data_IF_577607270630
#
_entry.id   IF_577607270630
#
_cell.length_a   1.000
_cell.length_b   1.000
_cell.length_c   1.000
_cell.angle_alpha   90.00
_cell.angle_beta   90.00
_cell.angle_gamma   90.00
#
_symmetry.space_group_name_H-M   'P 1'
#
loop_
_entity.id
_entity.type
_entity.pdbx_description
1 polymer ?
#
# COMPACT_ATOMS: atom_id res chain seq x y z
N UNK A 1 -9.93 16.12 -7.64
CA UNK A 1 -9.66 15.06 -6.58
C UNK A 1 -8.18 14.49 -7.22
N UNK A 2 -7.51 14.84 -6.13
CA UNK A 2 -6.45 14.18 -6.61
C UNK A 2 -6.26 12.87 -5.82
N UNK A 3 -5.02 12.15 -6.81
CA UNK A 3 -5.25 10.42 -6.57
C UNK A 3 -3.66 10.57 -6.49
N UNK A 4 -3.15 10.06 -5.07
CA UNK A 4 -1.36 9.51 -4.69
C UNK A 4 -1.64 8.19 -4.41
N UNK A 5 -0.98 7.31 -5.03
CA UNK A 5 -0.90 5.99 -4.30
C UNK A 5 0.58 6.15 -3.50
N UNK A 6 0.86 5.39 -2.55
CA UNK A 6 2.22 5.28 -1.97
C UNK A 6 2.26 3.61 -1.50
N UNK A 7 3.38 3.26 -2.21
CA UNK A 7 4.22 2.19 -1.78
C UNK A 7 5.22 2.28 -0.05
N UNK A 8 4.32 1.68 0.43
CA UNK A 8 4.99 1.68 2.03
C UNK A 8 5.45 0.78 2.47
N UNK A 9 6.40 0.73 3.32
CA UNK A 9 7.22 -0.03 4.03
C UNK A 9 6.32 -0.89 5.56
N UNK A 10 6.19 -1.50 5.37
CA UNK A 10 4.68 -1.64 6.39
C UNK A 10 5.60 -2.68 8.25
N UNK A 11 7.22 -3.05 7.86
CA UNK A 11 7.56 -3.81 8.82
C UNK A 11 7.48 -3.07 9.97
N UNK A 12 7.04 -4.27 11.22
CA UNK A 12 7.28 -3.75 12.43
C UNK A 12 7.89 -3.13 13.50
N UNK A 13 9.64 -3.90 13.48
CA UNK A 13 10.63 -2.86 13.29
C UNK A 13 11.00 -1.50 12.81
N UNK A 14 10.24 -0.80 12.17
CA UNK A 14 10.34 0.32 12.09
C UNK A 14 9.27 1.65 12.84
N UNK A 15 8.63 1.04 13.33
CA UNK A 15 7.70 1.48 14.74
C UNK A 15 9.21 1.60 15.79
N UNK A 16 9.28 0.11 16.42
CA UNK A 16 10.93 -0.14 16.85
C UNK A 16 12.25 0.94 16.71
N UNK A 17 12.53 0.63 16.13
CA UNK A 17 13.96 1.49 15.58
C UNK A 17 13.15 3.09 15.65
N UNK A 18 12.20 3.75 15.76
CA UNK A 18 11.42 5.18 15.64
C UNK A 18 11.46 5.32 16.86
N UNK A 19 10.57 4.38 18.12
CA UNK A 19 11.09 5.02 19.49
C UNK A 19 12.15 5.16 20.54
N UNK A 20 13.53 3.92 19.36
CA UNK A 20 14.69 3.98 20.44
C UNK A 20 15.43 4.84 19.54
N UNK A 21 14.82 5.87 19.00
CA UNK A 21 15.95 6.94 17.92
C UNK A 21 16.80 6.46 17.61
N UNK A 22 16.65 4.92 16.86
CA UNK A 22 17.68 4.63 15.91
C UNK A 22 17.66 5.41 14.62
N UNK A 23 18.81 5.59 13.67
CA UNK A 23 18.80 6.24 12.44
C UNK A 23 18.46 5.07 11.82
N UNK A 24 17.65 5.45 10.62
CA UNK A 24 17.09 4.29 9.36
C UNK A 24 16.52 5.32 8.56
N UNK A 25 17.34 4.89 7.22
CA UNK A 25 16.70 5.91 5.95
C UNK A 25 15.71 6.28 5.43
N UNK A 26 14.50 5.09 5.77
CA UNK A 26 13.70 4.64 5.85
C UNK A 26 12.32 5.99 6.70
N UNK A 27 12.95 6.03 7.66
CA UNK A 27 12.07 7.12 8.63
C UNK A 27 12.70 8.20 8.29
N UNK A 28 13.42 8.86 8.09
CA UNK A 28 13.51 10.32 7.20
C UNK A 28 12.81 9.95 5.78
N UNK A 29 12.89 8.87 5.19
CA UNK A 29 12.12 9.29 3.93
C UNK A 29 10.89 9.12 4.42
N UNK A 30 9.96 9.00 5.43
CA UNK A 30 8.74 8.93 5.60
C UNK A 30 8.43 10.39 6.13
N UNK A 31 9.39 11.01 6.72
CA UNK A 31 9.26 12.54 7.33
C UNK A 31 9.45 13.09 6.27
N UNK A 32 9.91 13.39 4.74
CA UNK A 32 10.13 14.03 3.67
C UNK A 32 8.89 13.62 2.93
N UNK A 33 8.19 12.55 2.92
CA UNK A 33 7.22 12.39 2.18
C UNK A 33 5.79 12.74 3.16
N UNK A 34 5.45 12.86 4.12
CA UNK A 34 4.53 14.07 5.11
C UNK A 34 4.74 15.03 4.97
N UNK A 35 5.85 15.74 4.52
CA UNK A 35 6.66 16.75 4.90
C UNK A 35 5.87 17.45 2.88
N UNK A 36 5.67 16.58 2.15
CA UNK A 36 5.60 17.04 0.92
C UNK A 36 3.92 16.63 0.59
N UNK A 37 3.65 15.32 1.52
CA UNK A 37 2.09 14.96 1.30
C UNK A 37 1.13 16.87 1.65
N UNK A 38 1.79 17.66 3.03
CA UNK A 38 1.36 18.28 3.47
C UNK A 38 1.88 19.54 3.35
N UNK A 39 2.58 19.81 2.10
CA UNK A 39 2.78 21.55 1.23
C UNK A 39 2.48 21.23 -0.26
N UNK A 40 1.85 21.72 -0.83
CA UNK A 40 0.58 22.81 -0.32
C UNK A 40 -0.40 22.00 0.53
N UNK A 41 -0.63 22.56 1.21
CA UNK A 41 -1.80 21.95 2.06
C UNK A 41 -3.24 21.55 1.42
N UNK A 42 -3.49 20.79 0.41
CA UNK A 42 -4.09 20.00 -0.16
C UNK A 42 -4.47 18.85 1.07
N UNK A 43 -6.14 19.04 1.63
CA UNK A 43 -6.86 18.87 2.21
C UNK A 43 -6.88 16.77 1.98
N UNK A 44 -6.11 15.75 2.90
CA UNK A 44 -6.32 14.60 1.95
C UNK A 44 -7.75 13.93 2.77
N UNK A 45 -8.40 13.53 2.03
CA UNK A 45 -10.04 13.34 2.22
C UNK A 45 -10.20 11.48 2.69
N UNK A 46 -9.64 11.38 2.54
CA UNK A 46 -9.49 9.26 3.03
C UNK A 46 -8.54 8.96 2.15
N UNK A 47 -7.70 7.91 2.95
CA UNK A 47 -7.02 7.04 3.13
C UNK A 47 -7.61 5.50 2.52
N UNK A 48 -7.51 4.82 1.46
CA UNK A 48 -8.07 3.61 0.78
C UNK A 48 -6.44 2.53 0.99
N UNK A 49 -6.60 1.98 2.14
CA UNK A 49 -5.74 0.96 2.46
C UNK A 49 -5.57 -1.00 1.89
N UNK A 50 -4.38 -0.96 1.35
CA UNK A 50 -4.54 -2.46 0.29
C UNK A 50 -3.97 -2.79 1.03
N UNK A 51 -4.00 -3.78 2.50
CA UNK A 51 -3.09 -4.20 3.06
C UNK A 51 -2.84 -5.77 2.55
N UNK A 52 -1.49 -6.27 2.66
CA UNK A 52 -1.26 -7.80 2.43
C UNK A 52 -1.84 -8.67 3.76
N UNK A 53 -2.10 -7.98 4.57
CA UNK A 53 -2.39 -8.35 6.46
C UNK A 53 -4.10 -8.76 5.73
N UNK A 54 -4.61 -8.56 4.79
CA UNK A 54 -5.85 -9.13 4.33
C UNK A 54 -6.04 -9.71 3.42
N UNK A 55 -6.19 -11.16 3.32
CA UNK A 55 -6.46 -11.99 1.79
C UNK A 55 -7.20 -12.96 2.03
N UNK A 56 -8.40 -12.29 0.61
CA UNK A 56 -9.40 -13.20 0.60
C UNK A 56 -8.85 -14.04 -0.87
N UNK A 57 -9.72 -15.00 -1.14
CA UNK A 57 -9.67 -16.37 -2.30
C UNK A 57 -9.39 -15.20 -3.90
N UNK A 58 -10.86 -15.44 -3.79
CA UNK A 58 -11.54 -15.03 -5.08
C UNK A 58 -12.76 -13.56 -5.38
N UNK A 59 -12.36 -13.05 -4.16
CA UNK A 59 -13.51 -11.39 -3.86
C UNK A 59 -12.76 -10.68 -3.17
N UNK A 60 -13.25 -9.51 -3.37
CA UNK A 60 -12.61 -8.31 -2.76
C UNK A 60 -13.79 -8.19 -1.41
N UNK A 61 -13.19 -7.78 -0.39
CA UNK A 61 -14.16 -7.53 0.89
C UNK A 61 -13.20 -5.63 0.91
N UNK A 62 -14.44 -5.08 1.64
CA UNK A 62 -14.35 -3.58 1.89
C UNK A 62 -14.64 -3.70 3.60
N UNK A 63 -14.22 -2.71 4.31
CA UNK A 63 -14.56 -2.69 5.21
C UNK A 63 -15.33 -1.20 5.45
N UNK A 64 -16.56 -1.79 5.53
CA UNK A 64 -17.44 -0.10 5.52
C UNK A 64 -18.07 0.32 6.49
N UNK A 65 -17.60 -0.06 7.65
CA UNK A 65 -18.05 0.22 9.19
C UNK A 65 -17.60 1.90 9.18
N UNK A 66 -18.20 3.18 9.85
CA UNK A 66 -18.20 4.28 10.35
C UNK A 66 -16.58 4.07 11.21
N UNK A 67 -16.22 2.67 12.29
CA UNK A 67 -15.44 3.15 13.08
C UNK A 67 -14.66 1.95 12.58
N UNK A 68 -13.29 2.32 12.79
CA UNK A 68 -12.06 0.96 12.46
C UNK A 68 -11.54 1.04 13.70
N UNK A 69 -11.05 -0.61 14.16
CA UNK A 69 -10.28 -0.70 15.20
C UNK A 69 -8.85 -1.57 14.99
N UNK A 70 -8.14 -0.75 15.59
CA UNK A 70 -6.55 -1.96 15.31
C UNK A 70 -6.73 -3.14 16.07
N UNK A 71 -6.51 -4.24 15.26
CA UNK A 71 -6.35 -6.28 16.59
C UNK A 71 -4.93 -6.15 16.76
N UNK A 72 -4.10 -5.14 16.15
CA UNK A 72 -2.82 -5.71 16.24
C UNK A 72 -2.03 -5.29 17.17
N UNK A 73 -1.45 -5.87 18.19
CA UNK A 73 -0.59 -5.73 19.29
C UNK A 73 0.90 -6.34 18.79
N UNK A 74 1.99 -5.15 18.81
CA UNK A 74 2.96 -5.55 18.21
C UNK A 74 3.96 -5.62 19.26
N UNK A 75 3.72 -6.03 20.58
CA UNK A 75 4.29 -6.10 22.22
C UNK A 75 5.84 -7.46 21.77
N UNK A 76 5.58 -8.50 20.90
CA UNK A 76 6.46 -9.02 20.06
C UNK A 76 8.03 -8.13 19.64
N UNK A 77 7.57 -6.80 19.29
CA UNK A 77 8.99 -6.10 18.74
C UNK A 77 8.88 -5.17 19.79
N UNK A 78 8.28 -5.59 21.38
CA UNK A 78 8.53 -3.35 22.11
C UNK A 78 7.62 -2.88 22.11
N UNK A 79 6.68 -2.62 20.91
CA UNK A 79 5.55 -2.00 20.24
C UNK A 79 4.72 -2.87 20.92
N UNK A 80 3.32 -1.44 21.58
CA UNK A 80 2.18 -1.39 21.48
C UNK A 80 1.29 -0.71 21.35
N UNK A 81 0.70 -0.66 19.72
CA UNK A 81 0.23 0.39 18.41
C UNK A 81 -1.22 0.20 18.54
N UNK A 82 -1.76 1.13 18.92
CA UNK A 82 -3.36 0.93 18.79
C UNK A 82 -3.71 2.47 17.65
N UNK A 83 -4.43 2.43 16.53
CA UNK A 83 -4.89 3.11 15.84
C UNK A 83 -6.06 3.06 15.42
N UNK A 84 -6.88 4.14 15.67
CA UNK A 84 -8.59 3.44 16.08
C UNK A 84 -8.57 4.84 14.58
N UNK A 85 -8.70 4.66 13.48
CA UNK A 85 -9.03 5.47 12.93
C UNK A 85 -10.62 5.73 12.16
N UNK A 86 -11.48 7.38 12.18
CA UNK A 86 -12.79 6.43 11.43
C UNK A 86 -12.34 6.05 9.79
N UNK A 87 -14.03 5.04 9.63
CA UNK A 87 -14.09 4.58 8.27
C UNK A 87 -14.81 5.51 7.54
N UNK A 88 -14.53 5.33 6.23
CA UNK A 88 -15.39 6.13 5.06
C UNK A 88 -16.92 4.93 4.16
N UNK A 89 -17.57 4.96 4.69
CA UNK A 89 -18.79 4.11 4.55
C UNK A 89 -19.27 4.94 2.97
N UNK A 90 -19.12 6.20 2.98
CA UNK A 90 -19.59 6.93 1.66
C UNK A 90 -18.36 6.29 0.66
N UNK A 91 -17.42 6.24 1.19
CA UNK A 91 -16.32 5.75 0.02
C UNK A 91 -16.65 4.17 -0.80
N UNK A 92 -17.03 3.81 0.68
CA UNK A 92 -16.69 2.29 0.25
C UNK A 92 -18.02 1.73 -0.66
N UNK A 93 -18.97 2.37 -0.29
CA UNK A 93 -20.28 2.46 -1.32
C UNK A 93 -20.05 2.68 -2.48
N UNK A 94 -19.33 3.79 -3.19
CA UNK A 94 -18.61 4.58 -4.29
C UNK A 94 -18.05 3.57 -4.88
N UNK A 95 -17.05 2.89 -4.24
CA UNK A 95 -16.33 1.90 -4.49
C UNK A 95 -16.81 0.51 -4.92
N UNK A 96 -17.66 0.03 -4.21
CA UNK A 96 -18.66 -1.26 -4.16
C UNK A 96 -19.17 -1.08 -5.35
N UNK A 97 -19.50 0.12 -5.76
CA UNK A 97 -20.32 0.00 -7.33
C UNK A 97 -19.91 0.08 -7.82
N UNK A 98 -18.56 1.06 -8.22
CA UNK A 98 -17.84 1.01 -9.06
C UNK A 98 -17.27 -0.63 -9.68
N UNK A 99 -17.16 -1.26 -8.67
CA UNK A 99 -16.22 -2.78 -8.91
C UNK A 99 -17.44 -3.55 -9.29
N UNK A 100 -18.80 -3.11 -8.86
CA UNK A 100 -19.61 -4.37 -9.21
C UNK A 100 -20.05 -4.05 -10.57
N UNK A 101 -19.85 -2.68 -11.46
CA UNK A 101 -20.45 -2.46 -12.34
C UNK A 101 -19.13 -2.79 -13.57
N UNK A 102 -18.03 -3.54 -12.98
CA UNK A 102 -16.88 -3.41 -13.75
C UNK A 102 -17.31 -5.56 -13.27
N UNK A 103 -17.85 -5.87 -12.99
CA UNK A 103 -18.00 -7.24 -12.86
C UNK A 103 -17.14 -7.82 -11.86
N UNK A 104 -16.45 -7.03 -10.74
CA UNK A 104 -15.79 -7.49 -9.74
C UNK A 104 -16.47 -8.06 -8.73
N UNK A 105 -16.47 -9.59 -8.22
CA UNK A 105 -16.82 -9.75 -6.96
C UNK A 105 -16.73 -8.64 -5.68
N UNK A 106 -17.58 -8.17 -4.87
CA UNK A 106 -17.51 -7.21 -4.04
C UNK A 106 -18.49 -7.23 -2.81
N UNK A 107 -17.72 -7.74 -1.68
CA UNK A 107 -18.77 -7.59 -0.28
C UNK A 107 -18.20 -6.72 0.70
N UNK A 108 -19.35 -6.40 1.59
CA UNK A 108 -18.85 -5.84 2.36
C UNK A 108 -17.96 -7.06 3.62
N UNK A 109 -17.21 -6.75 4.29
CA UNK A 109 -16.25 -7.42 5.35
C UNK A 109 -15.72 -6.73 6.51
N UNK A 110 -15.68 -7.50 7.66
CA UNK A 110 -14.78 -7.06 8.90
C UNK A 110 -13.22 -7.64 8.83
N UNK A 111 -12.76 -6.30 9.01
CA UNK A 111 -11.11 -5.94 9.43
C UNK A 111 -10.39 -5.41 10.07
N UNK A 112 -10.66 -4.01 9.96
CA UNK A 112 -10.10 -3.10 10.93
C UNK A 112 -9.03 -2.50 10.47
N UNK A 113 -7.77 -2.54 10.86
CA UNK A 113 -6.42 -1.77 10.77
C UNK A 113 -5.33 -2.98 11.06
N UNK A 114 -4.83 -3.78 10.10
CA UNK A 114 -3.81 -4.18 10.64
C UNK A 114 -2.29 -3.52 10.51
N UNK A 115 -1.10 -4.66 10.96
CA UNK A 115 -0.08 -4.15 10.88
C UNK A 115 0.58 -3.62 9.29
N UNK A 116 -0.06 -4.24 8.32
CA UNK A 116 0.45 -3.11 6.83
C UNK A 116 -0.30 -2.35 6.70
N UNK A 117 -1.13 -1.98 7.50
CA UNK A 117 -1.99 -0.77 7.09
C UNK A 117 -1.58 0.04 8.64
N UNK A 118 -0.90 -0.16 9.91
CA UNK A 118 -1.10 0.43 10.90
C UNK A 118 0.32 1.53 10.94
N UNK A 119 1.13 1.05 10.48
CA UNK A 119 3.23 1.08 10.41
C UNK A 119 2.84 2.45 9.54
N UNK A 120 2.41 2.15 8.16
CA UNK A 120 2.18 3.41 7.20
C UNK A 120 1.68 4.99 8.18
N UNK A 121 0.33 3.94 8.11
CA UNK A 121 -0.53 5.21 8.83
C UNK A 121 -0.25 5.61 9.84
N UNK A 122 0.58 5.28 10.98
CA UNK A 122 1.26 6.22 12.14
C UNK A 122 2.64 7.38 11.67
N UNK A 123 2.89 6.74 10.46
CA UNK A 123 3.80 8.37 9.60
C UNK A 123 2.86 9.10 9.10
N UNK A 124 1.92 8.48 8.29
CA UNK A 124 1.26 9.20 7.33
C UNK A 124 -0.11 10.48 7.67
N UNK A 125 -0.50 9.57 9.05
CA UNK A 125 -1.85 9.74 9.60
C UNK A 125 -1.51 9.53 11.20
N UNK A 126 -0.70 10.69 11.62
CA UNK A 126 -0.27 10.37 13.20
C UNK A 126 -1.34 10.96 14.17
N UNK A 127 -2.57 11.77 13.43
CA UNK A 127 -3.43 12.20 14.64
C UNK A 127 -4.83 11.48 13.90
N UNK A 128 -4.40 10.44 13.29
CA UNK A 128 -6.08 9.61 13.47
C UNK A 128 -7.10 10.05 12.99
N UNK A 129 -7.32 11.02 11.99
CA UNK A 129 -8.48 12.01 11.81
C UNK A 129 -8.56 12.11 10.48
N UNK A 130 -7.58 11.27 9.73
CA UNK A 130 -8.24 11.37 8.18
C UNK A 130 -8.95 9.76 7.98
N UNK A 131 -9.94 9.49 7.64
CA UNK A 131 -10.89 8.28 7.16
C UNK A 131 -9.67 7.10 6.98
N UNK A 132 -9.77 6.01 7.08
CA UNK A 132 -9.48 5.15 6.05
C UNK A 132 -10.07 3.96 5.25
N UNK A 133 -10.20 3.30 4.39
CA UNK A 133 -11.03 2.14 3.81
C UNK A 133 -10.26 1.00 3.72
N UNK A 134 -9.99 0.53 4.51
CA UNK A 134 -9.63 -0.88 4.18
C UNK A 134 -10.17 -1.87 2.90
N UNK A 135 -9.18 -2.77 1.91
CA UNK A 135 -10.00 -3.37 0.98
C UNK A 135 -8.99 -4.59 1.34
N UNK A 136 -9.44 -5.66 0.89
CA UNK A 136 -8.98 -6.97 1.02
C UNK A 136 -7.71 -7.51 -0.18
N UNK A 137 -7.17 -8.48 -0.22
CA UNK A 137 -6.09 -8.50 -1.39
C UNK A 137 -6.48 -9.93 -1.72
N UNK A 138 -7.34 -10.06 -3.07
CA UNK A 138 -7.41 -11.52 -3.53
C UNK A 138 -6.47 -12.08 -4.13
N UNK A 139 -5.78 -13.47 -3.56
CA UNK A 139 -4.79 -14.28 -3.68
C UNK A 139 -4.76 -14.55 -5.29
N UNK A 140 -6.55 -15.48 -5.64
CA UNK A 140 -6.01 -16.08 -6.83
C UNK A 140 -6.44 -14.93 -8.19
N UNK A 141 -6.56 -13.61 -7.79
CA UNK A 141 -7.38 -13.07 -8.88
C UNK A 141 -6.56 -11.81 -9.20
N UNK A 142 -5.25 -11.59 -9.56
CA UNK A 142 -4.50 -10.00 -10.47
C UNK A 142 -5.32 -9.36 -11.04
N UNK A 143 -6.18 -9.88 -11.91
CA UNK A 143 -7.59 -9.13 -12.49
C UNK A 143 -8.01 -8.16 -11.34
N UNK A 144 -8.89 -8.37 -10.61
CA UNK A 144 -9.57 -8.19 -9.90
C UNK A 144 -9.10 -6.72 -9.07
N UNK A 145 -7.49 -7.09 -8.97
CA UNK A 145 -6.59 -5.97 -8.13
C UNK A 145 -6.45 -4.56 -9.66
N UNK A 146 -5.84 -5.09 -10.61
CA UNK A 146 -5.98 -4.56 -12.12
C UNK A 146 -7.10 -3.51 -12.03
N UNK A 147 -8.87 -4.09 -12.39
CA UNK A 147 -9.69 -3.37 -11.94
C UNK A 147 -10.22 -2.64 -10.63
N UNK A 148 -10.00 -2.98 -9.11
CA UNK A 148 -9.80 -2.13 -8.35
C UNK A 148 -9.07 -0.83 -8.66
N UNK A 149 -8.11 -0.45 -9.11
CA UNK A 149 -6.79 0.34 -9.62
C UNK A 149 -7.86 0.91 -10.31
N UNK A 150 -8.71 0.47 -11.95
CA UNK A 150 -9.52 1.28 -12.55
C UNK A 150 -10.27 1.63 -11.90
N UNK A 151 -11.44 0.99 -11.27
CA UNK A 151 -12.56 1.70 -10.35
C UNK A 151 -11.78 3.23 -9.48
N UNK A 152 -11.29 2.78 -8.68
CA UNK A 152 -9.89 4.11 -7.88
C UNK A 152 -10.14 5.18 -8.82
N UNK A 153 -9.57 5.05 -9.42
CA UNK A 153 -9.33 6.11 -10.87
C UNK A 153 -10.60 6.50 -11.29
N UNK A 154 -11.59 5.88 -11.11
CA UNK A 154 -12.86 6.24 -11.54
C UNK A 154 -13.95 6.79 -10.84
N UNK A 155 -13.53 7.29 -9.72
CA UNK A 155 -14.51 7.47 -8.82
C UNK A 155 -14.88 8.82 -8.63
N UNK A 156 -16.22 9.47 -8.83
CA UNK A 156 -17.32 10.02 -8.88
C UNK A 156 -17.06 10.76 -7.69
N UNK A 157 -15.55 11.72 -7.20
CA UNK A 157 -15.41 12.40 -6.25
C UNK A 157 -15.20 13.85 -6.64
N UNK A 158 -16.41 14.58 -6.95
CA UNK A 158 -15.91 16.19 -6.86
C UNK A 158 -16.54 16.64 -5.63
N UNK A 159 -15.26 17.73 -5.37
CA UNK A 159 -15.19 18.95 -4.06
C UNK A 159 -14.66 18.31 -2.91
N UNK A 160 -13.74 16.48 -3.46
CA UNK A 160 -12.70 15.74 -2.46
C UNK A 160 -11.58 16.56 -2.69
N UNK A 161 -10.65 16.86 -1.80
CA UNK A 161 -9.20 16.83 -1.67
C UNK A 161 -8.40 15.95 -2.73
N UNK A 162 -7.33 14.91 -1.72
CA UNK A 162 -7.13 14.05 -2.15
C UNK A 162 -7.00 12.78 -1.37
N UNK A 163 -7.44 11.75 -2.78
CA UNK A 163 -7.61 10.42 -1.72
C UNK A 163 -5.78 10.09 -2.01
N UNK A 164 -5.30 9.22 -1.11
CA UNK A 164 -4.60 8.58 -0.96
C UNK A 164 -4.79 7.03 -0.91
N UNK A 165 -3.86 6.30 -1.78
CA UNK A 165 -3.82 4.64 -1.21
C UNK A 165 -2.81 4.24 -0.92
N UNK A 166 -2.95 3.85 0.16
CA UNK A 166 -1.58 2.86 1.11
C UNK A 166 -1.17 1.76 0.53
N UNK A 167 -0.38 0.88 -0.16
CA UNK A 167 -0.19 -0.48 -0.71
C UNK A 167 1.55 -0.67 -0.02
N UNK A 168 1.71 -2.13 -0.09
CA UNK A 168 2.80 -2.69 0.48
C UNK A 168 4.08 -2.19 -0.44
N UNK A 169 4.88 -1.88 0.59
CA UNK A 169 6.54 -1.66 0.40
C UNK A 169 7.31 -2.54 0.67
N UNK A 170 6.69 -3.85 0.46
CA UNK A 170 7.91 -4.70 1.21
C UNK A 170 7.80 -5.99 0.00
N UNK A 171 8.66 -5.91 -0.80
CA UNK A 171 9.21 -6.43 -2.19
C UNK A 171 9.98 -7.79 -1.88
N UNK A 172 10.69 -8.22 -1.02
CA UNK A 172 11.23 -8.96 -0.50
C UNK A 172 11.16 -9.34 0.79
N UNK A 173 11.43 -10.92 1.38
CA UNK A 173 10.90 -11.17 2.47
C UNK A 173 10.88 -12.48 2.46
N UNK A 174 12.10 -13.14 2.35
CA UNK A 174 12.56 -14.72 2.21
C UNK A 174 13.26 -15.35 3.58
N UNK A 175 11.99 -15.54 4.13
CA UNK A 175 12.64 -16.03 5.88
C UNK A 175 13.70 -17.46 5.74
N UNK A 176 13.78 -17.97 4.97
CA UNK A 176 14.41 -19.10 4.78
C UNK A 176 16.01 -18.37 4.18
N UNK A 177 15.94 -17.30 3.23
CA UNK A 177 16.91 -16.35 3.37
C UNK A 177 17.83 -15.78 4.54
N UNK A 178 16.99 -15.37 4.87
CA UNK A 178 17.10 -14.29 6.51
C UNK A 178 17.73 -15.57 7.26
N UNK A 179 17.43 -16.72 7.59
CA UNK A 179 17.39 -17.38 8.62
C UNK A 179 19.00 -17.85 8.52
N UNK A 180 19.25 -17.96 7.35
CA UNK A 180 20.45 -18.86 6.98
C UNK A 180 21.61 -18.09 6.66
N UNK A 181 21.73 -16.41 6.89
CA UNK A 181 22.30 -15.71 6.54
C UNK A 181 23.59 -16.45 5.21
N UNK A 182 22.95 -16.64 4.07
CA UNK A 182 23.53 -16.75 2.96
C UNK A 182 24.36 -15.99 2.54
N UNK A 183 25.46 -15.84 2.16
CA UNK A 183 26.21 -14.86 1.67
C UNK A 183 26.02 -14.28 0.25
N UNK A 184 25.65 -15.17 -0.23
CA UNK A 184 25.15 -14.73 -1.63
C UNK A 184 23.44 -14.74 -1.77
N UNK A 185 23.19 -12.82 -1.94
CA UNK A 185 21.94 -12.92 -2.27
C UNK A 185 21.39 -12.92 -3.94
N UNK A 186 20.90 -13.62 -4.67
CA UNK A 186 20.52 -13.91 -5.68
C UNK A 186 19.25 -12.73 -6.60
N UNK A 187 18.65 -12.08 -5.02
CA UNK A 187 17.68 -11.29 -5.93
C UNK A 187 18.20 -9.69 -6.37
N UNK A 188 19.57 -9.36 -6.28
CA UNK A 188 20.17 -7.93 -6.66
C UNK A 188 18.78 -7.77 -8.17
N UNK A 189 19.35 -8.74 -9.77
CA UNK A 189 18.57 -8.15 -10.51
C UNK A 189 16.76 -8.46 -10.08
N UNK A 190 16.39 -8.84 -9.56
CA UNK A 190 14.60 -8.83 -8.94
C UNK A 190 14.30 -7.16 -8.03
N UNK A 191 15.36 -6.75 -7.32
CA UNK A 191 15.39 -5.42 -6.67
C UNK A 191 15.59 -4.59 -7.59
N UNK A 192 16.24 -4.21 -8.63
CA UNK A 192 16.66 -3.51 -9.93
C UNK A 192 15.11 -3.50 -10.48
N UNK A 193 14.71 -4.62 -11.19
CA UNK A 193 13.79 -4.64 -11.78
C UNK A 193 12.64 -4.08 -11.26
N UNK A 194 12.32 -4.59 -9.56
CA UNK A 194 10.73 -3.12 -9.10
C UNK A 194 11.42 -1.97 -9.07
N UNK A 195 12.65 -1.30 -9.06
CA UNK A 195 12.76 0.01 -8.80
C UNK A 195 13.10 0.82 -9.94
N UNK A 196 13.07 -0.13 -11.26
CA UNK A 196 12.82 0.47 -12.49
C UNK A 196 11.45 0.18 -12.72
N UNK A 197 10.79 -0.55 -12.36
CA UNK A 197 9.26 -0.39 -12.63
C UNK A 197 8.46 0.48 -11.78
N UNK A 198 8.67 0.88 -10.61
CA UNK A 198 8.10 2.20 -9.60
C UNK A 198 8.50 3.02 -10.34
N UNK A 199 10.20 3.43 -11.02
CA UNK A 199 10.39 5.07 -11.22
C UNK A 199 10.51 5.25 -12.78
N UNK A 200 10.11 4.24 -13.45
CA UNK A 200 10.23 4.67 -14.98
C UNK A 200 8.39 5.18 -15.19
N UNK A 201 8.41 6.40 -16.48
CA UNK A 201 7.58 6.95 -16.67
C UNK A 201 6.51 6.06 -17.74
N UNK A 202 7.08 5.29 -18.39
CA UNK A 202 6.14 4.07 -18.96
C UNK A 202 5.37 3.17 -18.29
N UNK A 203 4.37 3.18 -18.85
CA UNK A 203 2.75 2.29 -18.03
C UNK A 203 3.95 1.02 -17.42
N UNK A 204 3.45 0.75 -16.18
CA UNK A 204 3.45 -0.67 -15.12
C UNK A 204 3.29 -1.97 -15.70
N UNK A 205 4.07 -2.45 -16.20
CA UNK A 205 3.68 -3.68 -16.71
C UNK A 205 4.11 -5.27 -15.27
N UNK A 206 3.73 -5.46 -14.62
CA UNK A 206 3.38 -6.23 -13.56
C UNK A 206 4.24 -7.54 -14.34
N UNK A 207 4.17 -8.06 -15.28
CA UNK A 207 4.11 -9.41 -15.95
C UNK A 207 5.99 -9.22 -16.11
N UNK A 208 6.18 -8.35 -16.53
CA UNK A 208 7.89 -8.26 -16.54
C UNK A 208 8.73 -8.41 -15.72
N UNK A 209 7.80 -9.39 -14.67
CA UNK A 209 8.58 -9.59 -13.68
C UNK A 209 8.00 -11.12 -13.29
N UNK A 210 8.84 -12.26 -13.46
CA UNK A 210 8.94 -13.38 -13.30
C UNK A 210 8.12 -14.40 -12.09
N UNK A 211 7.25 -15.26 -12.54
CA UNK A 211 7.01 -15.76 -11.28
C UNK A 211 7.71 -16.84 -10.56
N UNK A 212 9.02 -17.16 -11.52
CA UNK A 212 10.41 -17.19 -10.43
C UNK A 212 11.13 -16.28 -9.76
N UNK A 213 11.05 -15.16 -9.62
CA UNK A 213 11.41 -14.05 -8.90
C UNK A 213 11.12 -13.57 -7.71
N UNK A 214 9.60 -13.69 -7.90
CA UNK A 214 8.53 -13.49 -7.22
C UNK A 214 8.29 -14.63 -6.14
N UNK A 215 8.51 -15.78 -6.22
CA UNK A 215 8.20 -17.06 -5.73
C UNK A 215 10.04 -16.95 -4.32
N UNK A 216 11.02 -16.62 -5.19
CA UNK A 216 11.89 -16.42 -4.71
C UNK A 216 12.12 -15.35 -3.46
N UNK A 217 11.58 -14.28 -3.97
CA UNK A 217 11.51 -13.26 -3.16
C UNK A 217 10.82 -13.09 -2.16
N UNK A 218 9.55 -13.52 -2.42
CA UNK A 218 8.42 -14.01 -1.57
C UNK A 218 7.82 -12.93 -0.55
N UNK A 219 7.18 -12.17 -1.45
CA UNK A 219 6.68 -10.69 -1.28
C UNK A 219 5.47 -11.20 -0.57
N UNK A 220 5.10 -10.31 0.85
CA UNK A 220 3.89 -10.53 0.81
C UNK A 220 2.46 -10.35 0.21
N UNK A 221 2.70 -9.22 -0.51
CA UNK A 221 1.67 -8.89 -1.13
C UNK A 221 1.76 -9.53 -3.15
N UNK A 222 2.51 -10.68 -2.90
CA UNK A 222 2.76 -11.19 -3.93
C UNK A 222 3.12 -10.04 -5.51
N UNK A 223 3.45 -8.94 -5.74
CA UNK A 223 3.25 -8.12 -6.40
C UNK A 223 2.04 -7.37 -6.96
N UNK A 224 0.93 -7.58 -6.16
CA UNK A 224 -0.12 -6.86 -6.62
C UNK A 224 -0.39 -5.39 -6.17
N UNK A 225 0.24 -5.08 -5.84
CA UNK A 225 0.58 -3.31 -5.78
C UNK A 225 1.05 -3.09 -7.17
N UNK A 226 1.84 -3.54 -8.03
CA UNK A 226 2.26 -3.30 -9.44
C UNK A 226 1.10 -3.73 -10.26
N UNK A 227 0.17 -4.44 -9.97
CA UNK A 227 -1.12 -4.76 -10.73
C UNK A 227 -2.42 -3.44 -10.38
N UNK A 228 -2.49 -2.93 -9.16
CA UNK A 228 -2.78 -1.68 -8.64
C UNK A 228 -2.61 -0.77 -9.43
N UNK A 229 -1.25 -0.18 -9.56
CA UNK A 229 -0.61 0.51 -10.02
C UNK A 229 -0.80 0.85 -11.83
N UNK A 230 -0.85 -0.47 -12.11
CA UNK A 230 -1.00 -0.67 -13.63
C UNK A 230 -2.11 -0.73 -13.89
N UNK A 231 -3.25 -1.20 -12.97
CA UNK A 231 -4.85 -0.47 -13.50
C UNK A 231 -5.69 1.06 -13.08
N UNK A 232 -4.61 1.40 -11.99
CA UNK A 232 -5.71 2.99 -12.37
C UNK A 232 -4.21 3.69 -12.75
N UNK A 233 -3.27 3.48 -13.52
CA UNK A 233 -2.81 3.83 -14.77
C UNK A 233 -1.36 4.68 -13.88
N UNK A 234 -0.89 4.90 -12.91
CA UNK A 234 -0.19 5.23 -12.22
C UNK A 234 1.42 4.80 -12.93
N UNK A 235 2.26 5.98 -13.18
CA UNK A 235 3.63 5.31 -13.61
C UNK A 235 4.88 6.41 -13.25
N UNK A 236 5.92 6.65 -13.05
CA UNK A 236 6.63 7.56 -12.94
C UNK A 236 6.97 8.29 -11.54
N UNK A 237 7.03 7.30 -10.44
CA UNK A 237 6.93 7.21 -9.07
C UNK A 237 8.67 7.88 -8.78
N UNK A 238 8.30 8.78 -7.93
CA UNK A 238 9.02 9.39 -6.96
C UNK A 238 9.75 8.26 -5.92
N UNK A 239 10.95 7.69 -5.90
CA UNK A 239 11.37 7.07 -4.92
C UNK A 239 12.32 7.80 -4.18
N UNK A 240 11.52 7.51 -2.48
CA UNK A 240 12.16 8.02 -1.07
C UNK A 240 13.02 7.82 -0.46
N UNK A 241 12.91 6.11 -0.11
CA UNK A 241 13.90 5.45 0.07
C UNK A 241 13.93 4.03 0.00
N UNK A 242 14.88 3.38 0.30
CA UNK A 242 14.98 1.76 0.11
C UNK A 242 15.98 1.21 1.20
N UNK A 243 15.13 0.11 1.91
CA UNK A 243 16.18 -0.76 2.87
C UNK A 243 16.34 -2.21 1.84
N UNK A 244 17.84 -3.09 2.15
CA UNK A 244 17.59 -4.23 1.36
C UNK A 244 18.62 -4.67 2.25
N UNK A 245 18.73 -5.92 2.43
CA UNK A 245 19.19 -7.11 3.32
C UNK A 245 19.12 -8.42 2.22
N UNK A 246 19.79 -9.55 3.36
CA UNK A 246 19.66 -10.82 2.66
C UNK A 246 18.42 -11.51 2.49
N UNK A 247 17.44 -11.54 1.61
CA UNK A 247 16.33 -11.98 1.57
C UNK A 247 15.10 -10.67 1.99
N UNK A 248 15.32 -10.01 2.22
CA UNK A 248 14.90 -8.83 2.70
C UNK A 248 14.87 -7.38 1.10
N UNK A 249 13.86 -6.75 1.17
CA UNK A 249 13.74 -5.60 0.25
C UNK A 249 12.41 -4.85 0.04
N UNK A 250 12.76 -3.49 0.81
CA UNK A 250 11.54 -2.53 0.76
C UNK A 250 11.64 -1.33 0.28
N UNK A 251 10.99 -0.18 -0.05
CA UNK A 251 11.48 0.47 -0.88
C UNK A 251 9.92 1.57 -0.40
N UNK A 252 9.62 2.72 -0.16
CA UNK A 252 9.22 4.10 0.14
C UNK A 252 8.95 4.71 -1.19
N UNK A 253 8.09 4.77 -1.96
CA UNK A 253 7.42 5.56 -3.04
C UNK A 253 6.23 5.86 -2.80
N UNK A 254 6.14 7.18 -4.04
CA UNK A 254 4.86 8.06 -4.46
C UNK A 254 4.48 7.80 -5.97
N UNK A 255 3.42 8.03 -6.19
CA UNK A 255 2.73 8.13 -7.63
C UNK A 255 1.50 9.15 -7.78
N UNK A 256 1.43 9.91 -8.39
CA UNK A 256 1.04 11.30 -8.36
C UNK A 256 1.48 12.38 -8.10
N UNK A 257 0.69 13.73 -7.52
CA UNK A 257 -0.51 13.64 -7.93
C UNK A 257 -1.33 13.90 -9.07
N UNK A 258 -2.33 12.49 -9.14
CA UNK A 258 -3.18 12.49 -10.90
C UNK A 258 -4.28 13.55 -10.39
N UNK A 259 -4.74 14.33 -11.33
CA UNK A 259 -5.83 14.87 -11.26
C UNK A 259 -6.79 13.83 -11.93
N UNK A 260 -7.73 13.46 -10.71
CA UNK A 260 -8.62 12.84 -11.42
C UNK A 260 -10.24 13.37 -12.13
N UNK A 261 -10.53 13.38 -13.45
CA UNK A 261 -11.68 13.80 -13.75
C UNK A 261 -12.47 13.00 -14.25
N UNK A 262 -13.24 13.40 -13.88
CA UNK A 262 -15.07 12.22 -13.47
C UNK A 262 -14.83 11.93 -15.69
N UNK A 263 -15.25 11.14 -15.59
CA UNK A 263 -15.65 10.29 -16.92
C UNK A 263 -17.06 10.71 -17.06
N UNK A 264 -17.53 12.03 -18.72
CA UNK A 264 -19.04 12.13 -18.48
C UNK A 264 -19.69 11.20 -19.13
#
# INVERSE_FOLDING_TARGET
>A
LELVAIVAPHTPDLLESYRRGHARSLLTAYQHLYQWLTSPPVPIHAILSFSPGWQTKNILLVDDRPELESSEDYAGFGVTLRFDPPGDPALASLLMKGLRSRQVPVSSGVHGIDHGSAVPLFFLNPDGNIPVLPVSQPLNQTRYVRLLGESVRSLPLRGYGRLLVLLSGVWAQNEKMMAKGLVQDDLAGYRQSIVDLLTREEPIDPLSISMEEVSRASPPGKIRELHFLAGAGLSGGRLWGTEEGVGHFQTLASFGPVELKPED
#
